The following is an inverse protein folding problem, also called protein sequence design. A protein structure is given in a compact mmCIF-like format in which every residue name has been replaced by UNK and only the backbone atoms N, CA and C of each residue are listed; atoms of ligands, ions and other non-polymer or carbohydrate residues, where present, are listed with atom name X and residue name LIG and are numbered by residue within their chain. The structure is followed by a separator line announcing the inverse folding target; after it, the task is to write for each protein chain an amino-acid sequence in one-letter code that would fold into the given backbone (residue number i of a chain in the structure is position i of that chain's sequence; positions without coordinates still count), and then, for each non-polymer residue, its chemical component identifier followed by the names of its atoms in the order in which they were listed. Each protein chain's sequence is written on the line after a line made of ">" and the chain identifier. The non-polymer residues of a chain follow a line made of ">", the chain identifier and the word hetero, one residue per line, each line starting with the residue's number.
data_IF_045736337511
#
_entry.id   IF_045736337511
#
_cell.length_a   1.000
_cell.length_b   1.000
_cell.length_c   1.000
_cell.angle_alpha   90.00
_cell.angle_beta   90.00
_cell.angle_gamma   90.00
#
_symmetry.space_group_name_H-M   'P 1'
#
loop_
_entity.id
_entity.type
_entity.pdbx_description
1 polymer ?
#
# COMPACT_ATOMS: atom_id res chain seq x y z
N UNK A 1 108.62 4.16 12.13
CA UNK A 1 109.27 5.21 11.18
C UNK A 1 108.38 4.98 9.95
N UNK A 2 107.58 5.81 9.59
CA UNK A 2 106.85 6.07 8.36
C UNK A 2 105.56 4.99 8.07
N UNK A 3 104.67 4.79 8.35
CA UNK A 3 103.58 5.42 7.30
C UNK A 3 103.42 5.29 6.06
N UNK A 4 102.29 4.48 5.83
CA UNK A 4 101.40 4.47 4.40
C UNK A 4 100.05 4.24 4.35
N UNK A 5 99.12 5.20 4.90
CA UNK A 5 97.62 5.20 5.02
C UNK A 5 97.10 4.67 3.79
N UNK A 6 96.15 3.34 3.32
CA UNK A 6 95.19 3.27 1.97
C UNK A 6 94.31 2.93 2.61
N UNK A 7 93.57 4.31 3.09
CA UNK A 7 92.59 4.32 3.52
C UNK A 7 91.30 3.29 3.36
N UNK A 8 90.81 2.45 3.71
CA UNK A 8 89.09 1.93 3.74
C UNK A 8 88.21 3.10 3.32
N UNK A 9 87.68 3.24 2.02
CA UNK A 9 86.42 4.17 1.62
C UNK A 9 85.03 3.26 2.12
N UNK A 10 84.81 3.06 3.39
CA UNK A 10 83.59 2.86 3.75
C UNK A 10 82.29 3.74 3.01
N UNK A 11 82.12 3.54 1.90
CA UNK A 11 80.93 4.14 1.23
C UNK A 11 79.74 3.75 2.45
N UNK A 12 79.76 5.08 3.04
CA UNK A 12 78.63 4.89 4.26
C UNK A 12 77.15 5.39 3.39
N UNK A 13 76.65 4.99 2.32
CA UNK A 13 75.19 4.66 2.23
C UNK A 13 74.42 5.58 3.19
N UNK A 14 73.81 7.27 3.44
CA UNK A 14 73.31 7.66 4.05
C UNK A 14 72.09 7.15 3.64
N UNK A 15 71.30 6.37 4.15
CA UNK A 15 70.01 5.56 3.80
C UNK A 15 69.46 7.23 4.29
N UNK A 16 69.07 8.04 3.52
CA UNK A 16 68.02 9.02 3.64
C UNK A 16 66.91 8.07 3.88
N UNK A 17 66.28 7.91 4.99
CA UNK A 17 65.32 7.23 5.73
C UNK A 17 63.95 8.34 4.99
N UNK A 18 63.86 8.51 3.76
CA UNK A 18 62.22 8.77 3.57
C UNK A 18 61.28 8.71 4.16
N UNK A 19 60.96 9.73 5.33
CA UNK A 19 59.60 9.02 6.05
C UNK A 19 58.71 8.59 5.21
N UNK A 20 57.79 7.24 5.78
CA UNK A 20 57.14 6.82 5.20
C UNK A 20 55.95 7.15 5.42
N UNK A 21 55.46 8.52 4.57
CA UNK A 21 54.16 9.38 4.56
C UNK A 21 53.28 8.52 3.87
N UNK A 22 52.96 7.54 3.41
CA UNK A 22 52.27 6.25 2.87
C UNK A 22 51.23 6.02 3.79
N UNK A 23 51.97 5.62 5.25
CA UNK A 23 51.49 5.21 6.81
C UNK A 23 49.61 6.30 6.66
N UNK A 24 50.42 7.65 6.87
CA UNK A 24 49.46 8.20 7.50
C UNK A 24 48.79 8.42 6.28
N UNK A 25 48.66 8.63 4.97
CA UNK A 25 47.65 9.10 3.24
C UNK A 25 46.59 7.61 3.65
N UNK A 26 47.74 6.20 3.50
CA UNK A 26 46.42 5.24 3.88
C UNK A 26 45.23 5.64 4.86
N UNK A 27 45.63 5.47 5.93
CA UNK A 27 44.93 5.75 7.33
C UNK A 27 43.84 6.86 7.26
N UNK A 28 44.21 7.90 6.61
CA UNK A 28 43.19 8.93 5.79
C UNK A 28 42.58 8.39 5.18
N UNK A 29 42.80 8.09 3.95
CA UNK A 29 42.42 7.66 2.82
C UNK A 29 40.72 6.08 3.36
N UNK A 30 41.59 5.74 4.50
CA UNK A 30 40.51 4.73 5.16
C UNK A 30 39.66 5.05 5.93
N UNK A 31 39.80 5.89 6.59
CA UNK A 31 38.32 7.11 7.58
C UNK A 31 37.97 7.55 6.37
N UNK A 32 38.39 8.35 5.34
CA UNK A 32 37.24 9.24 4.56
C UNK A 32 36.27 8.01 4.00
N UNK A 33 37.00 6.69 3.40
CA UNK A 33 35.73 5.37 2.91
C UNK A 33 35.09 5.62 3.88
N UNK A 34 36.09 4.97 5.10
CA UNK A 34 34.55 4.42 6.11
C UNK A 34 34.07 5.60 6.26
N UNK A 35 33.97 6.74 6.66
CA UNK A 35 32.84 8.06 6.69
C UNK A 35 32.18 7.86 5.70
N UNK A 36 32.62 7.71 4.17
CA UNK A 36 31.73 7.46 3.00
C UNK A 36 30.69 6.45 3.02
N UNK A 37 31.06 5.30 3.23
CA UNK A 37 30.15 4.26 3.87
C UNK A 37 29.10 4.32 4.66
N UNK A 38 29.43 5.01 6.18
CA UNK A 38 28.38 5.65 7.07
C UNK A 38 27.54 6.31 6.28
N UNK A 39 28.03 7.26 5.58
CA UNK A 39 27.04 8.46 5.20
C UNK A 39 26.12 7.31 4.05
N UNK A 40 26.43 6.76 3.22
CA UNK A 40 25.87 5.96 1.90
C UNK A 40 24.86 5.46 2.77
N UNK A 41 24.80 4.57 3.65
CA UNK A 41 24.17 3.44 4.78
C UNK A 41 23.37 4.57 5.03
N UNK A 42 23.35 5.87 6.24
CA UNK A 42 22.80 6.76 6.34
C UNK A 42 21.77 6.93 5.38
N UNK A 43 21.83 7.49 4.07
CA UNK A 43 21.03 8.17 3.14
C UNK A 43 19.78 7.08 2.54
N UNK A 44 20.41 5.46 2.48
CA UNK A 44 19.99 4.48 2.22
C UNK A 44 19.02 3.90 3.35
N UNK A 45 19.10 4.46 4.75
CA UNK A 45 18.30 3.59 5.78
C UNK A 45 17.08 4.92 5.67
N UNK A 46 17.31 6.28 5.55
CA UNK A 46 16.68 7.15 5.37
C UNK A 46 15.47 7.10 4.60
N UNK A 47 15.85 6.91 3.02
CA UNK A 47 15.51 6.54 1.83
C UNK A 47 14.09 5.42 2.36
N UNK A 48 14.87 4.33 2.46
CA UNK A 48 13.93 3.13 2.78
C UNK A 48 13.06 3.47 4.02
N UNK A 49 13.29 3.38 5.42
CA UNK A 49 12.26 4.51 6.16
C UNK A 49 11.21 5.02 6.10
N UNK A 50 11.44 6.51 5.00
CA UNK A 50 10.37 7.47 4.34
C UNK A 50 9.59 6.40 3.40
N UNK A 51 10.16 5.44 2.66
CA UNK A 51 9.20 4.66 1.66
C UNK A 51 8.31 3.71 2.90
N UNK A 52 8.81 3.34 3.81
CA UNK A 52 7.69 2.10 4.75
C UNK A 52 6.65 3.25 5.15
N UNK A 53 7.03 4.64 5.67
CA UNK A 53 6.00 5.54 5.94
C UNK A 53 4.90 5.62 5.03
N UNK A 54 5.49 6.40 4.06
CA UNK A 54 4.25 6.55 2.78
C UNK A 54 3.86 5.21 2.50
N UNK A 55 4.16 3.98 2.60
CA UNK A 55 3.23 2.88 2.42
C UNK A 55 2.57 2.44 3.71
N UNK A 56 2.88 2.84 4.74
CA UNK A 56 1.73 2.82 5.88
C UNK A 56 0.60 4.05 6.20
N UNK A 57 1.28 4.84 5.47
CA UNK A 57 0.02 6.19 4.83
C UNK A 57 -0.50 6.13 3.54
N UNK A 58 -0.05 5.29 2.49
CA UNK A 58 -1.29 4.78 2.18
C UNK A 58 -2.34 3.94 2.17
N UNK A 59 -1.70 2.55 3.05
CA UNK A 59 -2.72 1.51 3.82
C UNK A 59 -3.39 2.26 4.71
N UNK A 60 -3.14 3.37 5.37
CA UNK A 60 -4.39 3.50 6.59
C UNK A 60 -5.14 4.25 5.52
N UNK A 61 -4.61 5.53 4.57
CA UNK A 61 -5.63 6.16 3.58
C UNK A 61 -6.44 5.32 2.85
N UNK A 62 -5.91 4.15 2.19
CA UNK A 62 -6.97 3.46 2.13
C UNK A 62 -8.25 2.30 2.60
N UNK A 63 -7.83 2.34 4.30
CA UNK A 63 -9.00 2.24 5.22
C UNK A 63 -10.06 3.75 4.88
N UNK A 64 -9.41 4.83 5.38
CA UNK A 64 -10.66 5.64 5.15
C UNK A 64 -11.26 5.94 4.41
N UNK A 65 -10.39 5.47 3.41
CA UNK A 65 -11.46 5.80 1.53
C UNK A 65 -12.40 4.77 1.43
N UNK A 66 -12.00 3.89 1.41
CA UNK A 66 -12.78 2.07 1.68
C UNK A 66 -13.46 2.84 2.43
N UNK A 67 -13.88 3.18 3.94
CA UNK A 67 -14.76 3.46 4.40
C UNK A 67 -16.09 4.27 3.87
N UNK A 68 -15.14 5.59 3.76
CA UNK A 68 -15.90 6.94 3.25
C UNK A 68 -16.66 6.11 1.48
N UNK A 69 -16.03 4.96 0.63
CA UNK A 69 -16.54 4.82 -0.66
C UNK A 69 -17.59 3.96 -0.34
N UNK A 70 -17.90 3.05 0.70
CA UNK A 70 -18.93 2.12 1.38
C UNK A 70 -20.09 2.91 1.46
N UNK A 71 -19.74 4.16 2.26
CA UNK A 71 -20.93 5.09 2.95
C UNK A 71 -21.49 5.03 2.25
N UNK A 72 -20.83 6.00 1.08
CA UNK A 72 -21.36 6.93 -0.06
C UNK A 72 -22.27 5.49 -1.05
N UNK A 73 -21.81 4.84 -1.26
CA UNK A 73 -22.02 3.67 -2.03
C UNK A 73 -23.67 3.03 -1.32
N UNK A 74 -23.57 3.10 -0.10
CA UNK A 74 -24.87 3.04 1.00
C UNK A 74 -25.76 3.78 0.91
N UNK A 75 -25.29 4.66 0.85
CA UNK A 75 -26.49 6.02 1.39
C UNK A 75 -27.33 5.87 -1.21
N UNK A 76 -26.41 5.72 -2.03
CA UNK A 76 -26.77 5.82 -2.95
C UNK A 76 -27.85 4.75 -3.16
N UNK A 77 -27.74 3.38 -2.90
CA UNK A 77 -28.33 2.29 -2.58
C UNK A 77 -29.70 1.93 -1.77
N UNK A 78 -29.43 3.24 -0.67
CA UNK A 78 -31.04 3.32 0.05
C UNK A 78 -31.55 3.98 -0.54
N UNK A 79 -31.17 5.25 -1.34
CA UNK A 79 -31.65 6.28 -2.72
C UNK A 79 -32.30 5.46 -3.32
N UNK A 80 -31.99 4.63 -3.69
CA UNK A 80 -32.42 3.69 -5.00
C UNK A 80 -34.01 2.76 -4.65
N UNK A 81 -33.53 2.14 -3.29
CA UNK A 81 -34.52 1.27 -3.36
C UNK A 81 -35.77 2.00 -2.20
N UNK A 82 -35.60 3.45 -1.41
CA UNK A 82 -36.22 4.15 -0.87
C UNK A 82 -37.53 5.27 -1.81
N UNK A 83 -36.82 4.75 -3.26
CA UNK A 83 -37.48 5.79 -4.19
C UNK A 83 -38.08 4.21 -5.34
N UNK A 84 -38.07 3.07 -5.05
CA UNK A 84 -38.25 2.33 -5.90
C UNK A 84 -39.60 2.07 -6.30
N UNK A 85 -41.13 2.36 -5.73
CA UNK A 85 -41.88 2.64 -5.26
C UNK A 85 -42.72 3.57 -5.87
N UNK A 86 -42.59 4.49 -5.10
CA UNK A 86 -42.95 6.06 -5.59
C UNK A 86 -42.46 6.91 -7.01
N UNK A 87 -41.15 7.04 -7.14
CA UNK A 87 -40.52 7.45 -8.40
C UNK A 87 -39.50 6.46 -9.02
N UNK A 88 -40.14 5.56 -9.78
CA UNK A 88 -39.16 4.09 -10.02
C UNK A 88 -38.05 4.56 -11.20
N UNK A 89 -38.44 5.60 -12.02
CA UNK A 89 -38.10 6.24 -13.08
C UNK A 89 -36.58 6.87 -12.71
N UNK A 90 -37.16 7.62 -11.24
CA UNK A 90 -35.66 7.97 -10.52
C UNK A 90 -34.82 7.50 -10.03
N UNK A 91 -35.48 6.54 -9.30
CA UNK A 91 -34.59 5.12 -8.33
C UNK A 91 -33.78 4.44 -9.81
N UNK A 92 -34.41 4.59 -10.69
CA UNK A 92 -33.32 3.48 -12.30
C UNK A 92 -32.29 4.46 -12.35
N UNK A 93 -33.08 5.96 -12.74
CA UNK A 93 -31.50 6.72 -12.89
C UNK A 93 -30.61 6.59 -12.13
N UNK A 94 -30.83 6.62 -10.61
CA UNK A 94 -30.23 6.70 -9.41
C UNK A 94 -28.93 5.60 -9.71
N UNK A 95 -29.44 4.47 -10.01
CA UNK A 95 -28.89 3.11 -10.08
C UNK A 95 -27.67 3.58 -11.35
N UNK A 96 -28.11 4.31 -12.18
CA UNK A 96 -27.32 4.47 -13.47
C UNK A 96 -25.91 5.10 -13.31
N UNK A 97 -26.21 6.18 -12.32
CA UNK A 97 -25.70 7.03 -11.84
C UNK A 97 -24.63 6.65 -10.84
N UNK A 98 -24.98 5.81 -9.91
CA UNK A 98 -24.31 4.58 -9.08
C UNK A 98 -23.29 3.86 -9.52
N UNK A 99 -23.53 3.14 -10.85
CA UNK A 99 -22.60 2.73 -11.51
C UNK A 99 -21.72 2.89 -12.01
N UNK A 100 -21.80 4.37 -12.65
CA UNK A 100 -21.29 5.40 -13.21
C UNK A 100 -20.23 5.91 -12.35
N UNK A 101 -20.25 5.91 -11.26
CA UNK A 101 -19.58 6.01 -9.78
C UNK A 101 -18.48 5.32 -9.64
N UNK A 102 -19.30 3.92 -9.37
CA UNK A 102 -18.38 2.70 -9.02
C UNK A 102 -17.19 2.52 -10.23
N UNK A 103 -17.34 2.75 -11.27
CA UNK A 103 -16.56 2.89 -11.90
C UNK A 103 -15.68 3.57 -12.94
N UNK A 104 -15.50 4.53 -11.86
CA UNK A 104 -14.90 5.97 -12.05
C UNK A 104 -14.21 6.54 -10.48
N UNK A 105 -14.72 6.23 -9.10
CA UNK A 105 -13.89 6.69 -8.29
C UNK A 105 -12.75 5.82 -7.63
N UNK A 106 -12.05 6.25 -7.55
CA UNK A 106 -10.33 5.42 -7.22
C UNK A 106 -10.79 4.98 -6.05
N UNK A 107 -10.53 4.00 -5.79
CA UNK A 107 -11.02 2.79 -4.68
C UNK A 107 -9.96 3.21 -3.61
N UNK A 108 -10.35 3.20 -2.59
CA UNK A 108 -9.61 2.90 -1.50
C UNK A 108 -9.13 1.33 -1.13
N UNK A 109 -10.34 0.44 -1.43
CA UNK A 109 -10.34 -0.87 -1.10
C UNK A 109 -9.22 -1.16 -2.21
N UNK A 110 -9.21 -0.73 -3.53
CA UNK A 110 -8.49 -1.69 -4.26
C UNK A 110 -6.75 -1.30 -3.84
N UNK A 111 -6.91 -0.18 -3.58
CA UNK A 111 -5.30 -0.68 -2.64
C UNK A 111 -5.07 -0.86 -1.98
N UNK A 112 -5.78 -1.10 -0.78
CA UNK A 112 -5.68 -1.64 0.30
C UNK A 112 -5.62 -3.21 -0.32
N UNK A 113 -6.20 -3.66 -1.05
CA UNK A 113 -6.43 -5.15 -1.72
C UNK A 113 -4.99 -5.23 -2.55
N UNK A 114 -4.23 -4.65 -3.65
CA UNK A 114 -3.01 -4.60 -3.56
C UNK A 114 -1.82 -4.88 -2.89
N UNK A 115 -2.03 -3.63 -1.58
CA UNK A 115 -0.98 -3.61 -0.53
C UNK A 115 -0.88 -5.00 0.45
N UNK A 116 -2.40 -5.89 0.50
CA UNK A 116 -2.39 -7.02 0.72
C UNK A 116 -1.75 -8.19 0.28
N UNK A 117 -1.82 -7.80 -1.14
CA UNK A 117 -1.12 -8.74 -1.88
C UNK A 117 0.59 -8.72 -1.70
N UNK A 118 0.88 -7.68 -2.14
CA UNK A 118 2.18 -7.67 -1.85
C UNK A 118 2.83 -8.00 -0.59
N UNK A 119 2.19 -8.16 0.41
CA UNK A 119 2.80 -8.44 1.64
C UNK A 119 2.90 -9.80 1.91
N UNK A 120 1.41 -10.48 1.53
CA UNK A 120 0.96 -11.99 1.69
C UNK A 120 0.89 -12.30 0.41
N UNK A 121 1.72 -12.82 -0.61
CA UNK A 121 1.30 -12.90 -1.78
C UNK A 121 1.16 -14.55 -2.01
N UNK A 122 1.26 -15.56 -0.89
CA UNK A 122 0.68 -16.93 -0.74
C UNK A 122 -1.08 -17.25 -0.78
N UNK A 123 -1.67 -16.28 0.27
CA UNK A 123 -2.97 -16.30 0.27
C UNK A 123 -3.75 -15.01 0.01
N UNK A 124 -2.79 -13.84 -0.09
CA UNK A 124 -4.09 -12.72 -0.92
C UNK A 124 -2.75 -12.04 -2.10
N UNK A 125 -1.93 -12.60 -2.84
CA UNK A 125 -2.08 -12.84 -4.25
C UNK A 125 -2.72 -12.31 -5.20
N UNK A 126 -4.28 -12.82 -5.65
CA UNK A 126 -5.69 -12.38 -6.41
C UNK A 126 -6.51 -11.16 -5.63
N UNK A 127 -6.18 -10.55 -4.32
CA UNK A 127 -6.66 -9.74 -3.56
C UNK A 127 -7.41 -8.40 -5.19
N UNK A 128 -6.52 -8.03 -5.37
CA UNK A 128 -6.97 -6.75 -6.37
C UNK A 128 -7.34 -7.27 -7.09
N UNK A 129 -7.60 -8.44 -8.02
CA UNK A 129 -8.21 -9.33 -8.74
C UNK A 129 -9.08 -9.51 -8.64
N UNK A 130 -9.82 -9.59 -6.98
CA UNK A 130 -11.27 -10.24 -6.56
C UNK A 130 -11.79 -8.97 -6.22
N UNK A 131 -11.41 -7.83 -6.01
CA UNK A 131 -11.80 -6.75 -5.51
C UNK A 131 -12.27 -5.82 -6.99
N UNK A 132 -11.15 -6.11 -8.65
CA UNK A 132 -11.66 -5.65 -9.92
C UNK A 132 -13.06 -6.54 -9.83
N UNK A 133 -12.77 -7.69 -10.13
CA UNK A 133 -14.23 -8.96 -10.03
C UNK A 133 -15.33 -7.99 -9.40
N UNK A 134 -15.14 -7.79 -7.81
CA UNK A 134 -16.44 -7.69 -7.01
C UNK A 134 -17.03 -6.19 -7.62
N UNK A 135 -16.01 -5.06 -8.10
CA UNK A 135 -16.85 -3.69 -9.02
C UNK A 135 -17.38 -4.00 -10.48
N UNK A 136 -16.86 -4.81 -11.06
CA UNK A 136 -17.31 -4.99 -12.45
C UNK A 136 -19.02 -5.92 -11.92
N UNK A 137 -18.94 -6.92 -11.58
CA UNK A 137 -20.06 -7.30 -10.36
C UNK A 137 -20.86 -6.81 -10.55
N UNK A 138 -20.60 -5.27 -9.25
CA UNK A 138 -21.48 -4.46 -8.50
C UNK A 138 -22.05 -3.55 -9.73
N UNK A 139 -20.76 -2.88 -10.76
CA UNK A 139 -21.45 -1.89 -11.78
C UNK A 139 -22.44 -2.84 -13.11
N UNK A 140 -22.22 -4.03 -13.02
CA UNK A 140 -22.66 -5.08 -14.15
C UNK A 140 -24.58 -5.53 -13.36
N UNK A 141 -24.56 -5.52 -11.96
CA UNK A 141 -25.81 -5.27 -11.18
C UNK A 141 -26.47 -3.91 -11.25
N UNK A 142 -26.01 -3.46 -11.07
CA UNK A 142 -26.40 -1.80 -11.22
C UNK A 142 -26.75 -1.29 -12.54
N UNK A 143 -26.23 -1.18 -13.48
CA UNK A 143 -26.17 -1.33 -14.54
C UNK A 143 -27.92 -2.22 -15.20
N UNK A 144 -27.78 -3.32 -14.90
CA UNK A 144 -29.06 -4.42 -15.21
C UNK A 144 -30.08 -3.39 -14.51
N UNK A 145 -30.09 -3.13 -13.33
CA UNK A 145 -31.24 -2.41 -12.83
C UNK A 145 -31.19 -0.84 -13.06
N UNK A 146 -30.68 -0.36 -13.51
CA UNK A 146 -30.80 0.84 -14.29
C UNK A 146 -31.87 0.96 -15.71
N UNK A 147 -31.06 -0.49 -16.74
CA UNK A 147 -31.71 0.06 -17.59
C UNK A 147 -32.72 -0.76 -18.24
N UNK A 148 -33.93 -1.43 -16.74
CA UNK A 148 -35.00 -2.07 -16.89
C UNK A 148 -36.27 -1.03 -16.92
N UNK A 149 -37.02 -1.12 -16.99
CA UNK A 149 -38.61 -0.51 -17.39
C UNK A 149 -39.30 -0.38 -15.88
N UNK A 150 -40.24 0.65 -15.93
CA UNK A 150 -41.00 0.67 -14.48
C UNK A 150 -40.72 0.67 -13.13
N UNK A 151 -41.93 -0.12 -12.61
CA UNK A 151 -40.99 -0.42 -11.07
C UNK A 151 -39.29 -1.59 -10.90
N UNK A 152 -39.21 -1.51 -9.66
CA UNK A 152 -38.41 -3.03 -9.54
C UNK A 152 -38.61 -4.14 -9.39
N UNK A 153 -38.41 -5.08 -10.24
CA UNK A 153 -38.81 -6.71 -10.41
C UNK A 153 -38.24 -7.14 -9.16
N UNK A 154 -38.83 -8.26 -8.69
CA UNK A 154 -38.34 -9.15 -7.61
C UNK A 154 -37.02 -9.61 -7.95
N UNK A 155 -36.59 -10.24 -8.91
CA UNK A 155 -35.25 -10.26 -9.01
C UNK A 155 -34.03 -8.99 -9.13
N UNK A 156 -34.55 -7.73 -9.43
CA UNK A 156 -33.94 -6.68 -9.05
C UNK A 156 -33.79 -6.42 -7.76
N UNK A 157 -34.76 -6.49 -7.20
CA UNK A 157 -34.94 -6.47 -5.94
C UNK A 157 -33.97 -7.18 -4.69
N UNK A 158 -34.13 -8.45 -5.48
CA UNK A 158 -33.06 -9.43 -4.44
C UNK A 158 -31.52 -9.23 -5.01
N UNK A 159 -31.49 -9.01 -6.37
CA UNK A 159 -30.23 -8.42 -6.63
C UNK A 159 -29.75 -7.17 -5.92
N UNK A 160 -30.33 -5.84 -5.45
CA UNK A 160 -29.85 -5.31 -4.41
C UNK A 160 -30.06 -5.54 -3.38
N UNK A 161 -30.59 -6.20 -2.61
CA UNK A 161 -30.65 -6.92 -1.81
C UNK A 161 -29.42 -8.03 -1.71
N UNK A 162 -28.98 -8.58 -2.15
CA UNK A 162 -27.35 -9.06 -2.11
C UNK A 162 -25.74 -8.05 -1.84
N UNK A 163 -26.52 -6.98 -2.62
CA UNK A 163 -25.45 -5.66 -2.53
C UNK A 163 -25.67 -5.00 -1.33
N UNK A 164 -26.68 -4.41 -0.84
CA UNK A 164 -26.92 -4.16 0.26
C UNK A 164 -26.25 -5.03 1.51
N UNK A 165 -26.43 -6.16 1.42
CA UNK A 165 -25.83 -7.24 2.26
C UNK A 165 -24.25 -7.23 2.37
N UNK A 166 -23.31 -7.17 0.82
CA UNK A 166 -22.36 -6.81 0.79
C UNK A 166 -21.67 -5.76 1.55
N UNK A 167 -22.12 -4.74 0.68
CA UNK A 167 -21.70 -3.11 2.02
C UNK A 167 -22.14 -3.32 3.41
N UNK A 168 -22.97 -4.16 3.94
CA UNK A 168 -22.93 -4.41 5.16
C UNK A 168 -21.97 -4.90 5.90
N UNK A 169 -21.79 -6.00 5.18
CA UNK A 169 -20.46 -6.98 5.91
C UNK A 169 -19.00 -6.00 5.42
N UNK A 170 -18.75 -5.64 4.37
CA UNK A 170 -17.44 -5.33 4.20
C UNK A 170 -17.30 -3.48 4.90
N UNK A 171 -18.37 -2.97 5.27
CA UNK A 171 -18.71 -2.10 6.52
C UNK A 171 -18.16 -2.43 7.76
N UNK A 172 -18.42 -3.48 8.06
CA UNK A 172 -18.69 -4.13 9.83
C UNK A 172 -16.91 -4.51 9.68
N UNK A 173 -16.45 -5.35 8.72
CA UNK A 173 -14.93 -5.74 8.96
C UNK A 173 -13.80 -4.45 8.43
N UNK A 174 -14.12 -3.30 7.61
CA UNK A 174 -13.27 -1.89 7.69
C UNK A 174 -13.40 -1.45 8.75
N UNK A 175 -14.26 -1.45 9.92
CA UNK A 175 -14.89 -1.11 11.24
C UNK A 175 -14.17 -1.36 12.28
N UNK A 176 -13.24 -2.64 12.22
CA UNK A 176 -12.69 -3.20 12.90
C UNK A 176 -11.17 -2.67 12.81
N UNK A 177 -10.65 -1.82 11.77
CA UNK A 177 -9.34 -1.11 11.64
C UNK A 177 -9.40 0.49 12.59
N UNK A 178 -8.37 0.41 13.45
CA UNK A 178 -8.38 1.55 14.95
C UNK A 178 -7.54 2.45 14.17
N UNK A 179 -8.13 3.58 14.33
CA UNK A 179 -7.94 4.86 13.63
C UNK A 179 -7.09 5.70 14.62
N UNK A 180 -6.74 5.07 15.67
CA UNK A 180 -6.07 6.11 16.78
C UNK A 180 -4.32 5.68 16.50
N UNK A 181 -4.03 5.52 15.08
CA UNK A 181 -2.74 5.27 14.52
C UNK A 181 -2.31 6.72 14.16
N UNK A 182 -3.13 7.33 13.28
CA UNK A 182 -3.13 8.61 12.34
C UNK A 182 -1.78 9.29 13.61
N UNK A 183 -0.94 10.11 12.33
CA UNK A 183 0.12 10.54 12.49
C UNK A 183 1.30 10.07 13.16
N UNK A 184 1.42 8.91 14.19
CA UNK A 184 2.39 7.75 14.27
C UNK A 184 3.44 7.35 13.15
N UNK A 185 4.50 7.54 13.18
CA UNK A 185 5.13 7.60 12.35
C UNK A 185 5.84 5.53 12.57
N UNK A 186 5.63 4.94 14.08
CA UNK A 186 5.89 3.73 14.17
C UNK A 186 4.50 3.28 13.71
N UNK A 187 3.69 3.78 13.92
CA UNK A 187 2.22 2.78 13.51
C UNK A 187 2.29 2.92 12.18
N UNK A 188 2.50 3.82 10.96
CA UNK A 188 2.78 3.78 9.45
C UNK A 188 3.58 2.54 9.10
N UNK A 189 4.92 2.12 10.00
CA UNK A 189 5.87 1.12 10.02
C UNK A 189 5.31 0.01 10.42
N UNK A 190 4.12 -0.07 10.95
CA UNK A 190 3.73 -1.19 11.51
C UNK A 190 2.63 -1.60 10.40
N UNK A 191 2.07 -1.23 9.83
CA UNK A 191 1.51 -1.05 8.82
C UNK A 191 1.66 -1.65 7.56
N UNK A 192 3.21 -1.23 7.40
CA UNK A 192 3.87 -1.82 6.43
C UNK A 192 3.97 -3.20 6.60
N UNK A 193 4.58 -3.73 7.46
CA UNK A 193 4.71 -4.99 8.20
C UNK A 193 3.35 -6.61 8.20
N UNK A 194 1.70 -5.56 7.75
CA UNK A 194 0.55 -6.69 7.95
C UNK A 194 -0.14 -6.22 9.33
N UNK A 195 0.88 -5.67 10.33
CA UNK A 195 0.61 -5.77 11.40
C UNK A 195 -1.22 -4.75 11.79
N UNK A 196 -1.82 -5.33 12.40
CA UNK A 196 -2.79 -4.88 12.83
C UNK A 196 -4.12 -4.72 11.61
N UNK A 197 -3.68 -5.22 10.75
CA UNK A 197 -4.67 -5.09 9.52
C UNK A 197 -4.94 -6.51 8.38
N UNK A 198 -3.36 -7.41 8.25
CA UNK A 198 -3.81 -8.01 7.65
C UNK A 198 -4.95 -9.38 7.28
N UNK A 199 -5.03 -9.57 8.88
CA UNK A 199 -6.43 -10.59 8.67
C UNK A 199 -7.72 -9.92 8.62
N UNK A 200 -7.84 -8.64 8.79
CA UNK A 200 -8.77 -8.01 8.32
C UNK A 200 -8.93 -7.31 6.41
N UNK A 201 -7.88 -7.56 5.94
CA UNK A 201 -7.98 -7.98 4.23
C UNK A 201 -7.81 -9.69 3.83
N UNK A 202 -7.74 -10.56 5.12
CA UNK A 202 -8.08 -11.19 4.49
C UNK A 202 -9.68 -12.15 4.57
N UNK A 203 -9.73 -11.63 5.87
CA UNK A 203 -11.62 -11.70 5.45
C UNK A 203 -12.22 -10.61 4.63
N UNK A 204 -11.88 -9.98 4.61
CA UNK A 204 -12.18 -8.60 2.39
C UNK A 204 -11.97 -9.42 1.41
N UNK A 205 -11.14 -9.50 1.43
CA UNK A 205 -10.96 -10.77 0.08
C UNK A 205 -11.62 -11.74 0.28
N UNK A 206 -12.13 -12.56 1.40
CA UNK A 206 -13.03 -13.80 1.08
C UNK A 206 -14.18 -13.06 1.12
N UNK A 207 -15.01 -12.16 1.63
CA UNK A 207 -15.71 -11.84 1.13
C UNK A 207 -16.52 -11.08 -0.23
N UNK A 208 -14.91 -10.60 -0.89
CA UNK A 208 -14.91 -9.77 -2.16
C UNK A 208 -15.60 -11.32 -2.86
N UNK A 209 -14.28 -12.32 -2.75
CA UNK A 209 -14.79 -13.91 -3.49
C UNK A 209 -16.24 -14.50 -3.72
N UNK A 210 -16.65 -14.66 -2.16
CA UNK A 210 -18.19 -15.03 -1.51
C UNK A 210 -19.33 -14.11 -3.03
N UNK A 211 -19.27 -12.78 -2.53
CA UNK A 211 -20.09 -12.12 -3.66
C UNK A 211 -19.60 -12.23 -5.01
N UNK A 212 -18.76 -12.69 -5.18
CA UNK A 212 -18.45 -12.92 -7.19
C UNK A 212 -18.54 -14.02 -7.16
N UNK A 213 -18.79 -15.21 -6.50
CA UNK A 213 -18.82 -16.47 -6.46
C UNK A 213 -17.88 -17.20 -7.18
N UNK A 214 -16.25 -16.75 -6.68
CA UNK A 214 -15.20 -17.15 -6.81
C UNK A 214 -14.37 -17.77 -6.32
#
# INVERSE_FOLDING_TARGET
>A
MINDESGGRIVEQQQNVKRSWALPITLVLLVFSSMGNILLYTKHIEHTRGNTVQTGESIFQGFKEGQEQLAHWSAYLEEVLSRAESEPSLARLTAVHMADGVAREHAGLAVLMEHAGMIDSANLGQAADSYAAYEQKLEGTLRSVGTGSGGLTETERQSLGEVQSSFVKLTELLSAFHFGMEGDRNSMIRLTGGHDWIDIAEELHKELREYTGA
#
